data_IF_906172956759
#
_entry.id   IF_906172956759
#
_cell.length_a   1.000
_cell.length_b   1.000
_cell.length_c   1.000
_cell.angle_alpha   90.00
_cell.angle_beta   90.00
_cell.angle_gamma   90.00
#
_symmetry.space_group_name_H-M   'P 1'
#
loop_
_entity.id
_entity.type
_entity.pdbx_description
1 polymer ?
#
# COMPACT_ATOMS: atom_id res chain seq x y z
N UNK A 1 -5.74 21.60 21.47
CA UNK A 1 -4.82 20.97 20.50
C UNK A 1 -5.17 20.84 18.98
N UNK A 2 -5.00 21.28 18.16
CA UNK A 2 -6.15 21.06 17.18
C UNK A 2 -5.44 20.15 16.08
N UNK A 3 -6.25 18.60 15.59
CA UNK A 3 -6.33 17.48 14.87
C UNK A 3 -6.10 18.03 13.94
N UNK A 4 -5.11 17.81 12.63
CA UNK A 4 -4.36 18.00 11.77
C UNK A 4 -5.44 16.62 10.84
N UNK A 5 -6.84 16.70 10.83
CA UNK A 5 -7.53 15.20 9.77
C UNK A 5 -6.72 15.67 8.55
N UNK A 6 -5.74 15.49 8.26
CA UNK A 6 -5.08 15.08 6.91
C UNK A 6 -6.08 13.98 5.99
N UNK A 7 -7.14 14.75 5.35
CA UNK A 7 -8.02 13.74 4.76
C UNK A 7 -7.21 13.91 3.31
N UNK A 8 -6.79 12.79 3.15
CA UNK A 8 -6.41 12.46 1.68
C UNK A 8 -7.75 11.52 1.23
N UNK A 9 -8.96 12.16 0.88
CA UNK A 9 -9.77 11.24 0.08
C UNK A 9 -9.18 11.19 -1.38
N UNK A 10 -8.51 10.29 -2.04
CA UNK A 10 -8.29 9.89 -3.06
C UNK A 10 -9.88 9.36 -3.72
N UNK A 11 -10.14 10.51 -4.16
CA UNK A 11 -11.33 10.59 -5.12
C UNK A 11 -10.80 9.93 -6.43
N UNK A 12 -10.55 8.87 -6.99
CA UNK A 12 -10.21 8.68 -8.19
C UNK A 12 -10.63 7.35 -8.82
N UNK A 13 -11.91 7.59 -9.64
CA UNK A 13 -12.63 6.33 -9.91
C UNK A 13 -11.67 5.35 -11.40
N UNK A 14 -11.15 4.45 -10.68
CA UNK A 14 -10.40 3.31 -11.22
C UNK A 14 -11.84 2.21 -11.74
N UNK A 15 -12.25 2.16 -13.15
CA UNK A 15 -13.13 1.60 -14.03
C UNK A 15 -11.93 0.14 -14.34
N UNK A 16 -12.54 -1.07 -14.12
CA UNK A 16 -12.58 -2.47 -14.59
C UNK A 16 -13.76 -3.28 -14.99
N UNK A 17 -13.33 -4.02 -15.73
CA UNK A 17 -14.22 -5.00 -16.67
C UNK A 17 -13.80 -6.61 -16.57
N UNK A 18 -15.42 -7.39 -17.03
CA UNK A 18 -14.85 -8.87 -17.11
C UNK A 18 -16.27 -9.13 -17.75
N UNK A 19 -16.18 -10.18 -18.32
CA UNK A 19 -17.14 -10.95 -19.73
C UNK A 19 -18.08 -12.08 -18.45
N UNK A 20 -19.58 -11.44 -18.66
CA UNK A 20 -20.38 -12.73 -18.46
C UNK A 20 -20.97 -14.04 -19.38
N UNK A 21 -21.56 -14.74 -18.87
CA UNK A 21 -22.37 -15.77 -19.12
C UNK A 21 -24.08 -15.19 -18.95
N UNK A 22 -24.12 -14.83 -18.08
CA UNK A 22 -25.58 -14.04 -17.51
C UNK A 22 -25.56 -13.01 -17.07
N UNK A 23 -26.42 -12.33 -17.25
CA UNK A 23 -26.86 -10.67 -17.30
C UNK A 23 -27.21 -10.19 -16.19
N UNK A 24 -27.03 -11.19 -14.93
CA UNK A 24 -27.57 -10.25 -13.25
C UNK A 24 -25.97 -9.95 -12.99
N UNK A 25 -26.51 -8.95 -11.85
CA UNK A 25 -25.22 -8.14 -11.78
C UNK A 25 -24.48 -9.22 -10.27
N UNK A 26 -23.21 -9.41 -11.14
CA UNK A 26 -22.32 -10.03 -9.85
C UNK A 26 -23.13 -9.88 -7.98
N UNK A 27 -22.33 -10.88 -7.52
CA UNK A 27 -22.49 -10.25 -5.91
C UNK A 27 -20.80 -10.00 -5.70
N UNK A 28 -20.90 -9.14 -4.30
CA UNK A 28 -20.09 -8.09 -3.79
C UNK A 28 -18.99 -9.20 -3.96
N UNK A 29 -19.17 -10.52 -3.03
CA UNK A 29 -17.65 -11.51 -2.92
C UNK A 29 -17.51 -11.96 -4.49
N UNK A 30 -18.15 -11.84 -5.52
CA UNK A 30 -17.83 -12.60 -7.10
C UNK A 30 -16.52 -11.51 -7.61
N UNK A 31 -16.58 -10.62 -7.29
CA UNK A 31 -15.38 -9.11 -8.02
C UNK A 31 -14.24 -9.24 -6.98
N UNK A 32 -13.75 -9.96 -6.46
CA UNK A 32 -12.79 -9.94 -5.54
C UNK A 32 -11.37 -9.94 -6.78
N UNK A 33 -11.23 -10.34 -7.31
CA UNK A 33 -10.15 -10.55 -8.81
C UNK A 33 -10.34 -9.08 -9.25
N UNK A 34 -11.21 -8.49 -9.34
CA UNK A 34 -10.92 -6.91 -9.68
C UNK A 34 -10.89 -5.95 -9.13
N UNK A 35 -10.91 -6.25 -7.68
CA UNK A 35 -11.14 -5.33 -6.68
C UNK A 35 -9.24 -5.25 -6.63
N UNK A 36 -8.95 -6.51 -6.31
CA UNK A 36 -7.57 -6.74 -6.30
C UNK A 36 -6.46 -6.13 -7.60
N UNK A 37 -6.75 -6.42 -8.80
CA UNK A 37 -6.44 -5.54 -10.20
C UNK A 37 -6.52 -3.74 -10.19
N UNK A 38 -7.96 -3.51 -9.15
CA UNK A 38 -7.95 -1.73 -9.23
C UNK A 38 -6.43 -1.75 -8.13
N UNK A 39 -6.68 -2.22 -7.29
CA UNK A 39 -5.52 -2.10 -5.89
C UNK A 39 -4.10 -2.00 -6.45
N UNK A 40 -3.72 -3.05 -7.35
CA UNK A 40 -2.24 -3.07 -7.69
C UNK A 40 -1.99 -2.08 -8.79
N UNK A 41 -3.56 -1.68 -9.79
CA UNK A 41 -2.72 -0.66 -10.43
C UNK A 41 -2.65 0.92 -9.69
N UNK A 42 -3.51 0.98 -8.98
CA UNK A 42 -3.21 1.99 -7.33
C UNK A 42 -2.08 2.13 -6.77
N UNK A 43 -1.51 0.73 -6.78
CA UNK A 43 0.13 0.13 -6.19
C UNK A 43 1.06 1.30 -7.29
N UNK A 44 0.84 0.90 -8.74
CA UNK A 44 1.66 1.72 -9.33
C UNK A 44 1.16 2.87 -9.64
N UNK A 45 0.41 3.87 -9.68
CA UNK A 45 -0.07 4.98 -9.51
C UNK A 45 0.51 6.10 -8.38
N UNK A 46 0.17 5.30 -7.13
CA UNK A 46 0.45 6.15 -5.98
C UNK A 46 1.86 5.75 -5.18
N UNK A 47 2.74 4.45 -5.44
CA UNK A 47 3.56 3.88 -5.01
C UNK A 47 3.52 3.55 -3.90
N UNK A 48 2.17 3.57 -3.10
CA UNK A 48 1.72 2.77 -2.04
C UNK A 48 1.56 1.53 -2.38
N UNK A 49 1.88 0.31 -1.22
CA UNK A 49 1.66 -0.94 -1.54
C UNK A 49 0.17 -1.63 -0.85
N UNK A 50 -0.19 -1.60 -2.08
CA UNK A 50 -2.05 -1.81 -1.87
C UNK A 50 -2.68 -3.19 -2.34
N UNK A 51 -1.02 -4.55 -2.16
CA UNK A 51 -0.96 -5.25 -2.41
C UNK A 51 -1.85 -6.03 -1.43
N UNK A 52 -3.10 -6.67 -1.35
CA UNK A 52 -4.14 -7.81 -1.24
C UNK A 52 -3.49 -9.04 -0.30
N UNK A 53 -4.18 -8.66 0.76
CA UNK A 53 -3.15 -9.81 2.00
C UNK A 53 -4.52 -10.73 2.23
N UNK A 54 -5.69 -10.07 2.90
CA UNK A 54 -6.74 -10.70 3.51
C UNK A 54 -7.99 -9.82 2.54
N UNK A 55 -9.39 -10.35 3.08
CA UNK A 55 -10.53 -9.41 3.22
C UNK A 55 -11.79 -10.43 4.43
N UNK A 56 -11.19 -9.50 5.15
CA UNK A 56 -12.10 -9.58 6.60
C UNK A 56 -13.58 -9.60 6.53
N UNK A 57 -14.12 -8.61 5.58
CA UNK A 57 -16.11 -8.59 5.69
C UNK A 57 -16.20 -8.22 4.53
N UNK A 58 -16.87 -9.03 3.45
CA UNK A 58 -17.55 -8.50 2.20
C UNK A 58 -19.00 -8.28 2.26
N UNK A 59 -19.69 -7.11 2.13
CA UNK A 59 -21.28 -7.61 2.71
C UNK A 59 -21.86 -6.17 1.09
N UNK A 60 -22.66 -6.65 1.10
CA UNK A 60 -23.77 -5.54 0.17
C UNK A 60 -24.68 -4.62 1.23
N UNK A 61 -24.78 -3.12 0.41
CA UNK A 61 -25.11 -2.17 1.07
C UNK A 61 -26.17 -1.63 0.35
N UNK A 62 -27.38 -1.19 1.29
CA UNK A 62 -28.52 -0.95 0.26
C UNK A 62 -28.85 0.42 0.63
N UNK A 63 -29.06 1.65 0.07
CA UNK A 63 -29.27 2.92 0.00
C UNK A 63 -30.85 3.28 -0.46
N UNK A 64 -31.28 3.82 0.21
CA UNK A 64 -32.64 4.78 -0.28
C UNK A 64 -32.86 5.40 -1.20
N UNK A 65 -33.38 5.15 -2.18
CA UNK A 65 -33.34 5.31 -3.67
C UNK A 65 -31.78 4.46 -4.23
N UNK A 66 -31.23 3.80 -4.27
CA UNK A 66 -30.41 2.73 -5.18
C UNK A 66 -31.10 2.97 -6.72
N UNK A 67 -30.11 2.73 -7.61
CA UNK A 67 -30.26 2.26 -8.73
C UNK A 67 -30.37 0.95 -8.77
N UNK A 68 -31.72 0.23 -9.18
CA UNK A 68 -31.77 -0.66 -9.45
C UNK A 68 -30.29 -1.98 -10.18
N UNK A 69 -29.85 -1.05 -11.70
CA UNK A 69 -28.58 -1.51 -12.04
C UNK A 69 -27.47 -0.98 -11.35
N UNK A 70 -27.24 -0.98 -10.34
CA UNK A 70 -25.99 -0.95 -9.58
C UNK A 70 -26.25 -1.40 -8.07
N UNK A 71 -25.28 -2.28 -7.59
CA UNK A 71 -25.06 -2.84 -6.76
C UNK A 71 -24.37 -1.98 -5.95
N UNK A 72 -24.26 -1.43 -4.67
CA UNK A 72 -23.09 -0.88 -3.48
C UNK A 72 -22.87 -1.94 -2.81
N UNK A 73 -21.53 -1.86 -2.75
CA UNK A 73 -20.82 -3.25 -1.85
C UNK A 73 -20.25 -2.14 -0.91
N UNK A 74 -19.57 -3.14 0.26
CA UNK A 74 -18.80 -2.89 1.60
C UNK A 74 -17.74 -3.74 1.51
N UNK A 75 -16.64 -3.38 1.66
CA UNK A 75 -15.57 -4.16 1.99
C UNK A 75 -14.53 -4.16 2.69
N UNK A 76 -14.20 -4.57 3.96
CA UNK A 76 -13.16 -4.42 5.20
C UNK A 76 -11.69 -5.43 4.70
N UNK A 77 -10.58 -4.13 3.99
CA UNK A 77 -9.69 -5.42 3.59
C UNK A 77 -7.99 -5.02 4.34
N UNK A 78 -7.27 -5.90 4.39
CA UNK A 78 -5.91 -6.20 4.65
C UNK A 78 -4.74 -6.13 3.57
N UNK A 79 -4.47 -5.24 3.37
CA UNK A 79 -3.26 -4.96 2.16
C UNK A 79 -1.60 -5.14 3.18
N UNK A 80 -1.22 -5.06 2.51
CA UNK A 80 0.73 -4.76 2.62
C UNK A 80 0.84 -3.55 3.51
N UNK A 81 0.74 -2.24 3.07
CA UNK A 81 0.81 -1.20 4.04
C UNK A 81 -0.35 -0.66 5.15
N UNK A 82 -1.65 -0.84 4.41
CA UNK A 82 -2.91 -1.03 5.52
C UNK A 82 -3.21 -2.19 6.32
N UNK A 83 -3.44 -2.74 7.60
CA UNK A 83 -3.71 -3.53 8.92
C UNK A 83 -5.31 -3.58 7.81
N UNK A 84 -6.31 -2.24 7.63
CA UNK A 84 -7.52 -1.97 7.78
C UNK A 84 -7.77 -1.47 6.59
N UNK A 85 -8.22 -1.40 5.61
CA UNK A 85 -8.61 -0.78 4.45
C UNK A 85 -10.18 -1.06 4.60
N UNK A 86 -10.85 -0.14 4.47
CA UNK A 86 -12.58 0.07 4.36
C UNK A 86 -12.81 0.51 2.53
N UNK A 87 -13.10 0.07 1.85
CA UNK A 87 -13.85 -0.20 0.27
C UNK A 87 -15.25 0.24 0.56
N UNK A 88 -15.14 0.85 -0.19
CA UNK A 88 -17.04 0.89 -1.10
C UNK A 88 -16.68 0.92 -2.66
N UNK A 89 -17.91 0.29 -3.18
CA UNK A 89 -17.35 -0.35 -4.44
C UNK A 89 -18.74 -0.32 -4.73
N UNK A 90 -19.06 -0.18 -6.15
CA UNK A 90 -20.29 -0.20 -7.13
C UNK A 90 -20.00 -1.28 -8.30
N UNK A 91 -20.51 -2.19 -8.35
CA UNK A 91 -21.17 -3.09 -9.54
C UNK A 91 -21.97 -2.82 -10.20
N UNK A 92 -21.96 -2.17 -11.32
CA UNK A 92 -22.64 -2.59 -12.66
C UNK A 92 -22.76 -3.54 -14.09
N UNK A 93 -23.90 -3.92 -14.52
CA UNK A 93 -23.81 -4.45 -15.87
C UNK A 93 -23.55 -3.38 -16.98
N UNK A 94 -23.04 -3.49 -18.27
CA UNK A 94 -23.55 -3.01 -19.27
C UNK A 94 -23.20 -3.82 -20.43
N UNK A 95 -24.12 -4.48 -21.63
CA UNK A 95 -24.30 -5.21 -22.26
C UNK A 95 -23.72 -6.99 -21.66
N UNK A 96 -22.83 -7.06 -21.79
CA UNK A 96 -22.31 -8.41 -21.59
C UNK A 96 -20.76 -8.58 -20.36
N UNK A 97 -20.93 -7.28 -20.27
CA UNK A 97 -19.57 -6.65 -19.54
C UNK A 97 -20.13 -6.31 -17.79
N UNK A 98 -19.25 -7.02 -17.00
CA UNK A 98 -19.57 -6.08 -15.52
C UNK A 98 -18.88 -5.24 -15.24
N UNK A 99 -19.12 -3.88 -14.37
CA UNK A 99 -17.91 -2.94 -13.96
C UNK A 99 -17.59 -3.14 -12.63
N UNK A 100 -16.63 -2.60 -12.15
CA UNK A 100 -16.34 -2.36 -10.73
C UNK A 100 -15.50 -0.97 -10.55
N UNK A 101 -16.09 -0.26 -9.91
CA UNK A 101 -15.74 0.75 -8.89
C UNK A 101 -15.74 1.16 -8.09
N UNK A 102 -14.50 1.13 -6.85
CA UNK A 102 -14.19 1.55 -5.61
C UNK A 102 -14.34 3.19 -5.73
N UNK A 103 -15.72 3.29 -5.01
CA UNK A 103 -15.97 4.94 -4.88
C UNK A 103 -15.36 5.69 -3.80
N UNK A 104 -14.69 4.87 -2.77
CA UNK A 104 -14.40 5.23 -1.26
C UNK A 104 -13.18 4.31 -0.66
N UNK A 105 -12.38 4.71 -0.15
CA UNK A 105 -11.50 4.25 0.28
C UNK A 105 -10.55 5.04 1.32
N UNK A 106 -11.26 4.24 2.55
CA UNK A 106 -10.48 4.87 4.03
C UNK A 106 -9.81 3.82 4.37
N UNK A 107 -8.16 4.58 4.53
CA UNK A 107 -7.43 3.05 6.11
C UNK A 107 -8.00 3.74 7.22
N UNK A 108 -8.14 2.54 7.67
CA UNK A 108 -7.71 3.16 9.19
C UNK A 108 -7.04 2.70 9.92
N UNK A 109 -6.26 3.61 10.63
CA UNK A 109 -5.13 3.98 11.01
C UNK A 109 -5.39 3.84 12.52
N UNK A 110 -4.64 2.56 12.34
CA UNK A 110 -4.41 1.45 14.05
C UNK A 110 -2.76 1.45 14.22
N UNK A 111 -2.26 1.35 15.08
CA UNK A 111 -0.84 0.83 15.87
C UNK A 111 0.33 0.50 14.69
N UNK A 112 -0.79 -0.80 14.47
CA UNK A 112 0.30 -1.42 13.30
C UNK A 112 0.07 -0.82 12.09
N UNK A 113 -0.56 -0.55 11.50
CA UNK A 113 -0.63 0.30 10.21
C UNK A 113 0.37 1.72 10.14
N UNK A 114 0.37 2.46 11.82
CA UNK A 114 1.74 3.56 11.84
C UNK A 114 2.64 2.70 12.22
N UNK A 115 2.67 1.52 12.91
CA UNK A 115 3.98 0.67 12.56
C UNK A 115 4.49 0.53 11.21
N UNK A 116 3.88 0.24 10.03
CA UNK A 116 4.58 -0.17 9.25
C UNK A 116 4.67 1.10 8.15
N UNK A 117 3.98 2.06 8.41
CA UNK A 117 4.44 3.22 7.99
C UNK A 117 5.60 3.72 8.54
N UNK A 118 6.08 3.71 9.57
CA UNK A 118 7.41 4.29 10.21
C UNK A 118 8.30 3.36 9.88
N UNK A 119 8.55 1.84 9.68
CA UNK A 119 9.40 1.13 9.50
C UNK A 119 9.43 1.30 7.90
N UNK A 120 8.57 1.84 6.80
CA UNK A 120 8.78 1.86 5.30
C UNK A 120 9.71 3.59 5.50
N UNK A 121 8.83 4.45 6.23
CA UNK A 121 9.79 5.87 6.18
C UNK A 121 11.56 5.54 6.73
N UNK A 122 11.73 4.49 7.85
CA UNK A 122 12.89 4.04 8.38
C UNK A 122 13.80 3.49 6.95
N UNK A 123 12.61 2.66 6.29
CA UNK A 123 13.85 1.91 5.15
C UNK A 123 14.36 2.71 4.01
N UNK A 124 13.03 4.01 3.55
CA UNK A 124 13.75 4.72 2.93
C UNK A 124 14.74 5.71 3.16
N UNK A 125 14.82 6.46 4.51
CA UNK A 125 15.86 6.64 4.92
C UNK A 125 17.19 5.81 5.08
N UNK A 126 17.08 4.70 5.10
CA UNK A 126 18.69 3.82 5.42
C UNK A 126 18.66 3.87 3.70
N UNK A 127 17.92 3.78 2.65
CA UNK A 127 18.57 3.65 1.62
C UNK A 127 18.90 5.23 0.49
N UNK A 128 18.49 6.03 1.28
CA UNK A 128 19.05 7.22 1.07
C UNK A 128 20.50 7.47 1.54
N UNK A 129 20.83 7.13 2.39
CA UNK A 129 22.14 6.38 3.40
C UNK A 129 23.14 5.79 2.70
N UNK A 130 22.58 4.44 1.95
CA UNK A 130 23.37 4.16 1.02
C UNK A 130 23.92 5.00 -0.17
N UNK A 131 22.92 5.31 -0.38
CA UNK A 131 23.18 6.73 -1.98
C UNK A 131 24.42 7.19 -1.54
N UNK A 132 24.53 7.90 -0.30
CA UNK A 132 25.44 8.88 0.62
C UNK A 132 26.54 8.09 0.62
N UNK A 133 26.72 6.81 1.25
CA UNK A 133 27.93 5.86 0.92
C UNK A 133 28.38 5.38 -0.26
N UNK A 134 27.59 5.61 -1.31
CA UNK A 134 28.25 5.02 -2.63
C UNK A 134 28.56 6.31 -3.19
N UNK A 135 28.47 7.70 -3.01
CA UNK A 135 29.07 8.81 -3.69
C UNK A 135 29.76 9.41 -2.71
N UNK A 136 30.13 8.83 -1.17
CA UNK A 136 31.30 9.49 -0.64
C UNK A 136 32.44 8.34 -1.04
N UNK A 137 32.39 7.54 -0.77
CA UNK A 137 33.45 6.42 -1.12
C UNK A 137 33.97 6.85 -3.02
N UNK A 138 33.21 7.18 -3.97
CA UNK A 138 33.50 7.21 -4.84
C UNK A 138 34.35 8.48 -5.69
N UNK A 139 34.30 9.23 -4.29
CA UNK A 139 34.70 10.56 -3.68
C UNK A 139 36.43 10.18 -3.20
N UNK A 140 36.28 9.04 -2.43
CA UNK A 140 37.43 8.87 -1.55
C UNK A 140 37.24 9.51 0.07
N UNK A 141 36.06 9.72 0.43
CA UNK A 141 35.72 10.48 1.64
C UNK A 141 35.19 9.31 2.38
N UNK A 142 36.34 8.23 2.89
CA UNK A 142 35.69 7.41 3.43
C UNK A 142 34.98 7.47 5.11
N UNK A 143 35.67 8.73 5.71
CA UNK A 143 35.02 9.08 7.08
C UNK A 143 33.29 9.49 6.41
N UNK A 144 33.20 9.96 5.71
CA UNK A 144 31.79 10.15 5.55
C UNK A 144 31.00 8.86 4.80
N UNK A 145 31.82 8.31 4.02
CA UNK A 145 31.02 6.83 4.15
C UNK A 145 30.77 6.21 5.01
N UNK A 146 31.80 5.58 5.67
CA UNK A 146 31.54 4.88 6.91
C UNK A 146 30.52 5.43 8.22
N UNK A 147 30.35 6.82 7.81
CA UNK A 147 29.39 7.19 8.81
C UNK A 147 27.70 7.35 8.02
N UNK A 148 27.53 7.16 6.94
CA UNK A 148 26.45 7.03 6.16
C UNK A 148 26.14 5.09 6.35
N UNK A 149 27.12 4.54 6.24
CA UNK A 149 26.69 3.51 6.68
C UNK A 149 26.05 2.72 8.16
N UNK A 150 27.00 3.60 9.20
CA UNK A 150 26.40 3.48 10.41
C UNK A 150 24.90 3.86 10.64
N UNK A 151 24.40 5.17 10.46
CA UNK A 151 23.17 5.38 10.03
C UNK A 151 22.26 4.72 9.24
N UNK A 152 22.79 4.71 8.01
CA UNK A 152 21.98 3.42 7.20
C UNK A 152 21.21 1.87 8.27
N UNK A 153 22.73 1.20 8.81
CA UNK A 153 22.36 0.99 9.83
C UNK A 153 21.19 0.65 10.63
N UNK A 154 21.61 1.57 11.40
CA UNK A 154 20.40 2.31 12.61
C UNK A 154 18.96 2.47 11.91
N UNK A 155 19.20 2.66 11.16
CA UNK A 155 17.48 2.89 10.00
C UNK A 155 16.85 1.48 9.66
N UNK A 156 17.86 0.87 9.28
CA UNK A 156 17.30 -0.88 9.06
C UNK A 156 17.10 -1.51 10.35
N UNK A 157 17.75 -1.21 11.04
CA UNK A 157 17.36 -1.59 12.54
C UNK A 157 15.82 -1.26 13.40
N UNK A 158 15.55 0.09 13.38
CA UNK A 158 14.63 0.86 13.16
C UNK A 158 13.64 0.52 12.35
N UNK A 159 13.53 0.27 11.48
CA UNK A 159 12.74 -0.70 9.94
C UNK A 159 12.22 -2.18 10.24
N UNK A 160 13.03 -2.72 11.61
CA UNK A 160 12.94 -4.20 11.57
C UNK A 160 13.36 -4.76 10.47
N UNK A 161 14.15 -4.44 9.48
CA UNK A 161 14.44 -5.26 8.26
C UNK A 161 16.20 -5.72 8.68
N UNK A 162 16.04 -6.70 9.12
CA UNK A 162 17.09 -7.70 9.66
C UNK A 162 18.26 -7.93 8.45
N UNK A 163 17.08 -8.60 7.36
CA UNK A 163 18.35 -8.74 6.34
C UNK A 163 19.33 -7.91 6.24
N UNK A 164 18.52 -6.85 5.58
CA UNK A 164 19.49 -4.99 5.24
C UNK A 164 20.77 -4.93 6.89
N UNK A 165 19.97 -4.90 7.67
CA UNK A 165 20.95 -4.96 8.81
C UNK A 165 22.01 -5.84 9.13
N UNK A 166 21.23 -7.05 8.28
CA UNK A 166 22.81 -8.28 8.60
C UNK A 166 23.95 -7.83 7.82
N UNK A 167 23.37 -7.55 6.32
CA UNK A 167 24.06 -7.05 5.06
C UNK A 167 24.98 -5.67 5.38
N UNK A 168 24.37 -4.69 5.74
CA UNK A 168 25.21 -3.28 6.24
C UNK A 168 26.04 -3.94 7.74
N UNK A 169 26.44 -4.61 8.18
CA UNK A 169 26.87 -4.95 9.48
C UNK A 169 28.35 -5.59 8.71
N UNK A 170 27.93 -6.46 8.05
CA UNK A 170 29.06 -7.10 7.20
C UNK A 170 29.86 -5.99 6.32
N UNK A 171 29.08 -5.23 5.59
CA UNK A 171 29.48 -4.08 4.72
C UNK A 171 30.63 -3.42 5.63
N UNK A 172 29.48 -3.02 6.81
CA UNK A 172 31.05 -1.95 7.64
C UNK A 172 32.16 -2.99 8.13
N UNK A 173 32.37 -4.23 7.93
CA UNK A 173 33.56 -5.04 8.49
C UNK A 173 34.68 -4.75 7.13
N UNK A 174 34.12 -4.60 6.32
CA UNK A 174 34.39 -5.20 5.15
C UNK A 174 35.06 -4.01 4.53
N UNK A 175 34.99 -2.40 4.68
CA UNK A 175 34.93 -1.31 4.36
C UNK A 175 36.26 -0.67 5.70
N UNK A 176 36.40 -2.12 6.69
CA UNK A 176 37.18 -1.30 7.73
C UNK A 176 36.70 -0.26 8.56
N UNK A 177 35.23 0.03 8.30
CA UNK A 177 34.59 1.06 9.32
C UNK A 177 34.10 0.73 10.08
N UNK A 178 35.82 1.05 11.47
CA UNK A 178 35.62 0.79 13.31
C UNK A 178 35.12 1.65 13.49
#
# INVERSE_FOLDING_TARGET
MKKFAIFFALIISTFSYANMLDTSIPKCDQVGDTIEGILNDRTKETGIDFTLKDVFVVREVKEKNQNKDIRLCYALLQTETYNKLEILYSIWVEGRQFFVEITDANPIIDTETLSKTQENLQNQMAESKLQEFEMAKKYGDMKEACMSLRVAKNFFLNAKNEEQYKRISELLKKENCK
#
